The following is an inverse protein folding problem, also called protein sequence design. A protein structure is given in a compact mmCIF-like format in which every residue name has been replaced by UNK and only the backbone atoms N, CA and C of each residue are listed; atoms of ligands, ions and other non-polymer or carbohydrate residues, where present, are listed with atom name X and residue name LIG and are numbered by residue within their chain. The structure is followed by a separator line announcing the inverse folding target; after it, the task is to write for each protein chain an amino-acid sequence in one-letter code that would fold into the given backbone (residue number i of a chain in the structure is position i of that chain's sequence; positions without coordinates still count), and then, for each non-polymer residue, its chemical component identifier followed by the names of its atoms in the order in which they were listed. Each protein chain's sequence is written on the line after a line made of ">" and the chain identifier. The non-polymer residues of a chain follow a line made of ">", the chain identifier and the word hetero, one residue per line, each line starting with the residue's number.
data_IF_927165566778
#
_entry.id   IF_927165566778
#
_cell.length_a   1.000
_cell.length_b   1.000
_cell.length_c   1.000
_cell.angle_alpha   90.00
_cell.angle_beta   90.00
_cell.angle_gamma   90.00
#
_symmetry.space_group_name_H-M   'P 1'
#
loop_
_entity.id
_entity.type
_entity.pdbx_description
1 polymer ?
#
# COMPACT_ATOMS: atom_id res chain seq x y z
N UNK A 1 33.21 39.83 8.82
CA UNK A 1 33.82 38.42 8.94
C UNK A 1 32.76 37.93 8.50
N UNK A 2 33.29 37.25 7.14
CA UNK A 2 32.62 35.41 6.71
C UNK A 2 32.84 34.44 7.42
N UNK A 3 32.26 33.87 8.16
CA UNK A 3 32.45 32.45 8.95
C UNK A 3 33.07 31.12 8.12
N UNK A 4 33.85 30.66 8.81
CA UNK A 4 34.41 29.60 7.44
C UNK A 4 33.47 28.27 7.48
N UNK A 5 33.22 27.75 6.66
CA UNK A 5 33.14 25.98 6.30
C UNK A 5 33.45 25.03 7.14
N UNK A 6 33.14 24.38 8.27
CA UNK A 6 33.67 23.26 8.72
C UNK A 6 33.07 22.07 8.38
N UNK A 7 33.73 21.71 7.61
CA UNK A 7 32.93 19.74 6.94
C UNK A 7 33.73 18.73 7.88
N UNK A 8 33.02 18.59 8.70
CA UNK A 8 33.36 17.28 9.73
C UNK A 8 32.48 15.96 9.79
N UNK A 9 33.17 15.25 8.95
CA UNK A 9 32.84 13.57 9.49
C UNK A 9 31.50 13.01 9.64
N UNK A 10 30.96 11.97 8.31
CA UNK A 10 30.76 10.66 8.62
C UNK A 10 30.00 9.87 9.67
N UNK A 11 28.49 9.33 9.30
CA UNK A 11 28.20 8.09 8.69
C UNK A 11 27.21 8.38 8.29
N UNK A 12 26.63 7.53 7.19
CA UNK A 12 25.54 7.31 6.19
C UNK A 12 24.93 5.79 6.60
N UNK A 13 23.61 5.56 6.61
CA UNK A 13 23.35 4.63 6.42
C UNK A 13 21.96 4.58 5.52
N UNK A 14 22.27 3.41 4.31
CA UNK A 14 22.19 3.76 2.85
C UNK A 14 20.58 3.53 2.94
N UNK A 15 19.52 4.38 3.22
CA UNK A 15 18.25 4.60 1.91
C UNK A 15 17.58 5.89 2.13
N UNK A 16 18.27 6.79 2.99
CA UNK A 16 17.82 7.83 3.27
C UNK A 16 18.41 8.99 2.03
N UNK A 17 19.54 8.69 1.33
CA UNK A 17 19.72 9.87 1.41
C UNK A 17 19.12 10.52 -0.48
N UNK A 18 18.09 9.57 -1.14
CA UNK A 18 17.33 10.40 -2.11
C UNK A 18 15.63 11.04 -1.04
N UNK A 19 15.50 10.34 0.09
CA UNK A 19 14.33 11.34 1.14
C UNK A 19 15.24 12.53 1.16
N UNK A 20 16.56 12.77 1.73
CA UNK A 20 17.06 13.83 2.29
C UNK A 20 17.08 14.93 0.73
N UNK A 21 16.97 14.27 -0.24
CA UNK A 21 17.70 15.44 -1.66
C UNK A 21 15.77 15.93 -1.80
N UNK A 22 15.02 14.77 -1.57
CA UNK A 22 13.70 14.98 -2.06
C UNK A 22 13.33 16.13 -0.89
N UNK A 23 13.67 15.77 0.35
CA UNK A 23 12.96 16.78 1.63
C UNK A 23 13.86 18.68 1.18
N UNK A 24 14.84 18.44 0.76
CA UNK A 24 16.07 19.66 0.59
C UNK A 24 14.98 20.30 -0.37
N UNK A 25 14.88 19.58 -1.55
CA UNK A 25 14.21 20.33 -2.31
C UNK A 25 12.77 20.68 -2.51
N UNK A 26 12.30 20.28 -1.26
CA UNK A 26 10.93 20.89 -0.40
C UNK A 26 11.53 22.19 0.31
N UNK A 27 12.39 22.19 0.77
CA UNK A 27 12.46 23.38 1.54
C UNK A 27 12.96 23.19 2.90
N UNK A 28 12.60 21.74 3.16
CA UNK A 28 13.00 21.39 4.77
C UNK A 28 14.66 21.41 4.80
N UNK A 29 15.25 21.58 6.15
CA UNK A 29 16.15 21.21 6.83
C UNK A 29 16.43 20.12 7.77
N UNK A 30 17.25 19.30 7.47
CA UNK A 30 17.47 18.11 8.50
C UNK A 30 17.89 18.80 9.87
N UNK A 31 17.76 18.35 10.70
CA UNK A 31 17.83 17.91 12.04
C UNK A 31 18.49 17.13 12.42
N UNK A 32 19.69 17.09 12.97
CA UNK A 32 20.42 15.92 13.99
C UNK A 32 20.44 15.81 15.12
N UNK A 33 20.24 14.56 15.91
CA UNK A 33 20.26 14.10 17.12
C UNK A 33 19.48 14.23 17.73
N UNK A 34 19.01 12.76 19.10
CA UNK A 34 17.65 12.45 18.99
C UNK A 34 17.07 12.77 20.26
N UNK A 35 17.43 14.27 20.26
CA UNK A 35 16.74 15.36 21.69
C UNK A 35 15.86 16.42 21.03
N UNK A 36 16.25 17.05 19.18
CA UNK A 36 15.43 17.25 18.94
C UNK A 36 13.96 17.67 18.96
N UNK A 37 12.83 18.14 19.98
CA UNK A 37 11.38 18.53 19.93
C UNK A 37 10.74 19.23 18.80
N UNK A 38 11.46 20.11 18.23
CA UNK A 38 10.88 21.27 17.47
C UNK A 38 11.04 20.92 16.03
N UNK A 39 10.88 19.69 15.34
CA UNK A 39 10.44 18.65 14.50
C UNK A 39 9.02 19.12 13.67
N UNK A 40 9.07 19.66 12.18
CA UNK A 40 7.61 19.33 11.42
C UNK A 40 7.47 18.16 10.91
N UNK A 41 8.28 17.35 10.74
CA UNK A 41 8.36 15.96 9.78
C UNK A 41 9.72 15.31 10.81
N UNK A 42 9.06 14.03 11.62
CA UNK A 42 10.18 12.98 11.92
C UNK A 42 10.09 11.48 10.58
N UNK A 43 10.93 11.53 9.97
CA UNK A 43 10.90 9.94 9.33
C UNK A 43 12.06 9.01 10.03
N UNK A 44 11.36 7.96 9.81
CA UNK A 44 12.30 6.90 10.70
C UNK A 44 12.05 5.67 9.87
N UNK A 45 13.16 4.95 10.09
CA UNK A 45 13.11 3.69 8.61
C UNK A 45 12.92 2.65 9.36
N UNK A 46 12.89 2.55 10.91
CA UNK A 46 12.58 1.30 11.74
C UNK A 46 11.20 1.62 12.27
N UNK A 47 10.99 0.75 12.80
CA UNK A 47 9.16 0.83 13.70
C UNK A 47 9.52 2.16 14.78
N UNK A 48 9.14 3.48 15.31
CA UNK A 48 9.36 4.14 16.02
C UNK A 48 9.20 4.14 17.17
N UNK A 49 8.27 3.53 17.53
CA UNK A 49 7.24 3.03 19.05
C UNK A 49 7.95 2.13 19.82
N UNK A 50 9.06 0.85 19.47
CA UNK A 50 9.80 -0.04 19.84
C UNK A 50 11.22 1.03 20.63
N UNK A 51 11.30 2.43 19.54
CA UNK A 51 12.33 2.76 20.44
C UNK A 51 12.37 3.80 21.23
N UNK A 52 13.15 3.58 22.44
CA UNK A 52 12.93 4.10 23.89
C UNK A 52 13.63 5.62 23.79
N UNK A 53 14.26 6.14 23.03
CA UNK A 53 14.28 7.41 22.91
C UNK A 53 13.55 7.98 21.83
N UNK A 54 12.57 7.29 21.27
CA UNK A 54 11.74 8.22 20.19
C UNK A 54 10.12 8.18 21.42
N UNK A 55 10.26 7.20 21.99
CA UNK A 55 9.19 7.17 23.23
C UNK A 55 8.56 8.35 23.43
N UNK A 56 9.51 9.26 24.15
CA UNK A 56 9.16 10.39 25.10
C UNK A 56 8.52 11.31 24.40
N UNK A 57 9.42 11.24 22.79
CA UNK A 57 8.95 12.93 22.15
C UNK A 57 7.45 12.49 20.97
N UNK A 58 7.29 11.04 20.99
CA UNK A 58 6.10 10.62 20.09
C UNK A 58 5.07 10.68 21.35
N UNK A 59 5.04 10.63 22.17
CA UNK A 59 4.07 11.20 23.14
C UNK A 59 3.22 12.29 23.47
N UNK A 60 4.30 13.58 22.85
CA UNK A 60 4.00 14.86 23.23
C UNK A 60 4.04 15.69 21.56
N UNK A 61 3.86 14.59 20.08
CA UNK A 61 3.44 15.06 19.17
C UNK A 61 2.76 16.08 19.06
N UNK A 62 2.27 17.41 18.50
CA UNK A 62 1.77 18.47 18.46
C UNK A 62 0.91 18.16 16.94
N UNK A 63 0.02 18.41 16.86
CA UNK A 63 -1.00 18.56 15.60
C UNK A 63 -0.24 18.44 14.13
N UNK A 64 1.00 19.51 14.04
CA UNK A 64 1.19 20.03 12.87
C UNK A 64 2.38 19.08 12.49
N UNK A 65 2.90 18.02 13.80
CA UNK A 65 4.36 17.22 13.03
C UNK A 65 3.56 16.34 12.80
N UNK A 66 4.10 15.57 12.02
CA UNK A 66 4.27 14.18 11.32
C UNK A 66 5.60 13.11 11.19
N UNK A 67 4.92 11.99 11.32
CA UNK A 67 5.80 10.97 11.78
C UNK A 67 4.98 9.83 10.35
N UNK A 68 5.89 8.95 10.02
CA UNK A 68 5.62 8.05 8.92
C UNK A 68 5.06 6.70 9.00
N UNK A 69 4.72 6.65 10.58
CA UNK A 69 4.54 4.78 11.02
C UNK A 69 2.98 5.08 12.02
N UNK A 70 2.60 4.17 11.50
CA UNK A 70 1.39 3.24 12.65
C UNK A 70 1.49 3.02 13.79
N UNK A 71 1.28 3.16 14.69
CA UNK A 71 1.33 2.11 16.26
C UNK A 71 0.61 1.09 15.95
N UNK A 72 1.30 0.25 16.04
CA UNK A 72 0.95 -1.25 15.90
C UNK A 72 1.11 -1.60 14.32
N UNK A 73 1.75 -0.64 13.33
CA UNK A 73 1.83 -0.87 11.89
C UNK A 73 2.94 -2.13 11.75
N UNK A 74 3.89 -2.49 12.65
CA UNK A 74 4.78 -4.02 13.02
C UNK A 74 3.71 -4.92 13.10
N UNK A 75 2.37 -4.94 13.13
CA UNK A 75 1.27 -5.93 13.25
C UNK A 75 0.74 -6.48 11.90
N UNK A 76 0.76 -5.30 10.96
CA UNK A 76 -0.11 -5.39 9.91
C UNK A 76 1.36 -5.38 8.52
N UNK A 77 2.58 -4.97 8.93
CA UNK A 77 3.28 -5.53 8.05
C UNK A 77 4.12 -6.71 8.51
N UNK A 78 3.54 -7.18 9.09
CA UNK A 78 3.94 -8.81 9.75
C UNK A 78 3.53 -9.38 8.86
N UNK A 79 4.49 -9.87 8.14
CA UNK A 79 4.22 -10.92 6.63
C UNK A 79 3.19 -12.02 7.34
N UNK A 80 3.25 -12.71 8.24
CA UNK A 80 2.36 -13.56 8.56
C UNK A 80 1.12 -13.11 8.62
N UNK A 81 0.60 -11.86 9.32
CA UNK A 81 -0.49 -11.46 9.26
C UNK A 81 -0.95 -11.15 8.17
N UNK A 82 -0.41 -10.70 7.21
CA UNK A 82 -0.31 -10.69 6.10
C UNK A 82 -1.17 -11.93 5.36
N UNK A 83 -1.01 -12.69 5.59
CA UNK A 83 -0.39 -14.23 4.58
C UNK A 83 -1.65 -15.06 5.46
N UNK A 84 -1.82 -14.95 6.25
CA UNK A 84 -2.96 -15.52 7.39
C UNK A 84 -4.07 -14.55 7.60
N UNK A 85 -4.70 -13.45 7.50
CA UNK A 85 -5.30 -13.03 7.40
C UNK A 85 -6.70 -13.74 6.55
N UNK A 86 -7.58 -13.65 7.29
CA UNK A 86 -9.11 -14.12 6.54
C UNK A 86 -9.51 -12.78 5.48
N UNK A 87 -8.81 -12.84 4.32
CA UNK A 87 -9.45 -12.19 3.34
C UNK A 87 -10.00 -13.08 2.04
N UNK A 88 -10.99 -12.46 1.75
CA UNK A 88 -12.55 -13.21 0.68
C UNK A 88 -11.60 -13.91 -0.76
N UNK A 89 -9.88 -13.09 -0.95
CA UNK A 89 -9.48 -13.03 -1.99
C UNK A 89 -8.04 -13.14 -2.17
N UNK A 90 -7.46 -13.46 -3.42
CA UNK A 90 -5.91 -12.94 -3.65
C UNK A 90 -4.70 -13.57 -2.36
N UNK A 91 -5.18 -14.31 -1.65
CA UNK A 91 -4.36 -14.76 -0.75
C UNK A 91 -4.42 -16.40 -1.07
N UNK A 92 -2.68 -17.14 -1.26
CA UNK A 92 -2.11 -18.51 -0.98
C UNK A 92 -2.57 -18.64 0.39
N UNK A 93 -2.98 -19.90 0.19
CA UNK A 93 -3.32 -20.56 1.89
C UNK A 93 -1.63 -20.46 2.29
N UNK A 94 -2.22 -20.42 3.77
CA UNK A 94 -0.42 -20.11 4.61
C UNK A 94 -1.10 -20.52 5.95
N UNK A 95 0.08 -21.22 6.76
CA UNK A 95 -0.20 -22.01 7.96
C UNK A 95 1.15 -21.73 9.12
N UNK A 96 0.57 -21.16 10.10
CA UNK A 96 1.73 -21.33 10.72
C UNK A 96 2.21 -22.42 11.49
N UNK A 97 3.93 -22.61 11.72
CA UNK A 97 4.48 -23.83 11.90
C UNK A 97 5.13 -23.53 13.58
N UNK A 98 4.55 -24.05 14.85
CA UNK A 98 3.91 -25.25 14.74
C UNK A 98 2.65 -25.14 15.07
N UNK A 99 1.83 -24.07 15.11
CA UNK A 99 0.14 -24.04 15.59
C UNK A 99 -0.72 -24.29 14.39
N UNK A 100 -0.66 -24.17 13.43
CA UNK A 100 -1.49 -24.64 12.24
C UNK A 100 -1.21 -26.36 11.78
N UNK A 101 0.32 -27.02 12.45
CA UNK A 101 0.34 -28.36 11.47
C UNK A 101 -0.63 -28.90 11.20
N UNK A 102 -1.08 -29.33 12.06
CA UNK A 102 -2.49 -30.54 11.45
C UNK A 102 -3.91 -29.91 11.06
N UNK A 103 -4.05 -28.74 10.53
CA UNK A 103 -4.75 -27.66 9.33
C UNK A 103 -3.91 -27.87 8.40
N UNK A 104 -2.17 -27.75 8.21
CA UNK A 104 -1.46 -27.77 6.74
C UNK A 104 -1.93 -29.32 6.39
N UNK A 105 -1.88 -30.16 7.26
CA UNK A 105 -1.76 -31.54 7.10
C UNK A 105 -3.00 -32.59 6.34
N UNK A 106 -4.10 -31.70 6.93
CA UNK A 106 -5.30 -32.14 6.21
C UNK A 106 -5.72 -30.95 4.84
N UNK A 107 -5.20 -30.53 4.94
CA UNK A 107 -5.25 -29.55 3.44
C UNK A 107 -4.07 -30.43 2.57
N UNK A 108 -3.16 -30.75 3.02
CA UNK A 108 -2.22 -31.71 1.78
C UNK A 108 -2.54 -32.75 1.82
N UNK A 109 -3.19 -33.54 2.62
CA UNK A 109 -3.87 -34.97 2.24
C UNK A 109 -4.97 -34.72 1.45
N UNK A 110 -5.78 -33.55 0.82
CA UNK A 110 -6.62 -33.37 -0.09
C UNK A 110 -5.98 -32.25 -1.63
N UNK A 111 -4.60 -32.16 -0.88
CA UNK A 111 -4.51 -31.25 -2.21
C UNK A 111 -2.72 -32.01 -2.39
N UNK A 112 -2.40 -32.98 -2.19
CA UNK A 112 -1.34 -34.03 -2.32
C UNK A 112 -0.25 -33.22 -3.73
N UNK A 113 -1.09 -32.72 -4.80
CA UNK A 113 -0.33 -32.21 -6.23
C UNK A 113 0.11 -30.83 -5.77
N UNK A 114 -0.42 -30.04 -5.12
CA UNK A 114 0.15 -28.52 -4.83
C UNK A 114 1.79 -28.45 -4.31
N UNK A 115 2.47 -27.54 -4.87
CA UNK A 115 3.63 -26.95 -4.62
C UNK A 115 3.93 -26.07 -3.17
N UNK A 116 4.54 -26.63 -2.42
CA UNK A 116 4.33 -25.47 -0.92
C UNK A 116 5.93 -24.96 -1.17
N UNK A 117 6.22 -23.58 -0.26
CA UNK A 117 6.92 -22.74 -0.07
C UNK A 117 7.03 -22.64 1.72
N UNK A 118 8.51 -23.04 1.55
CA UNK A 118 8.73 -22.75 3.59
C UNK A 118 9.21 -21.04 3.27
N UNK A 119 8.99 -20.82 4.14
CA UNK A 119 9.41 -19.13 4.84
C UNK A 119 9.87 -19.27 6.22
N UNK A 120 10.52 -18.00 6.37
CA UNK A 120 10.56 -17.89 8.08
C UNK A 120 9.99 -16.14 7.55
N UNK A 121 9.86 -15.65 8.87
CA UNK A 121 9.28 -14.15 9.03
C UNK A 121 10.65 -12.82 8.89
N UNK A 122 11.87 -13.18 8.76
CA UNK A 122 12.70 -12.49 7.82
C UNK A 122 13.00 -12.09 6.54
N UNK A 123 12.28 -13.82 5.49
CA UNK A 123 12.36 -14.16 4.24
C UNK A 123 13.51 -14.49 4.09
N UNK A 124 14.03 -15.63 4.60
CA UNK A 124 15.82 -16.12 4.97
C UNK A 124 15.14 -17.39 4.63
N UNK A 125 15.89 -18.58 4.09
CA UNK A 125 15.56 -19.34 3.87
C UNK A 125 14.28 -19.65 3.29
N UNK A 126 13.88 -19.31 1.96
CA UNK A 126 12.81 -19.41 1.24
C UNK A 126 13.28 -20.39 0.15
N UNK A 127 12.72 -21.64 0.89
CA UNK A 127 13.02 -23.29 -0.18
C UNK A 127 11.25 -23.92 -0.65
N UNK A 128 11.57 -24.33 -1.39
CA UNK A 128 10.24 -25.41 -1.74
C UNK A 128 10.89 -27.25 -1.39
N UNK A 129 9.85 -27.46 -0.40
CA UNK A 129 10.26 -28.75 -0.29
C UNK A 129 9.02 -29.74 -0.30
N UNK A 130 9.74 -31.09 -0.54
CA UNK A 130 8.29 -32.38 -0.39
C UNK A 130 8.32 -31.97 1.19
N UNK A 131 6.97 -32.70 1.61
CA UNK A 131 6.22 -32.60 3.36
C UNK A 131 7.11 -33.24 3.68
N UNK A 132 7.94 -34.55 3.30
CA UNK A 132 9.18 -35.38 4.27
C UNK A 132 10.32 -34.57 4.44
N UNK A 133 10.44 -33.68 3.91
CA UNK A 133 11.64 -32.70 4.28
C UNK A 133 11.11 -31.43 5.51
N UNK A 134 10.44 -31.61 5.69
CA UNK A 134 9.87 -30.69 6.66
C UNK A 134 9.72 -30.71 8.23
N UNK A 135 10.83 -30.52 8.71
CA UNK A 135 10.52 -30.38 10.37
C UNK A 135 9.74 -29.48 11.21
N UNK A 136 8.48 -30.01 11.12
CA UNK A 136 7.68 -29.30 11.90
C UNK A 136 7.98 -28.86 13.63
N UNK A 137 9.01 -29.21 14.52
CA UNK A 137 9.20 -29.18 15.68
C UNK A 137 10.01 -27.74 15.14
N UNK A 138 10.67 -26.99 14.19
CA UNK A 138 11.14 -25.85 14.10
C UNK A 138 10.19 -24.92 14.30
N UNK A 139 10.36 -23.67 14.94
CA UNK A 139 9.28 -22.86 15.44
C UNK A 139 10.00 -21.56 14.66
N UNK A 140 8.72 -20.54 14.32
CA UNK A 140 8.58 -18.86 13.61
C UNK A 140 9.15 -19.61 11.75
N UNK A 141 8.75 -20.66 11.14
CA UNK A 141 8.15 -20.66 10.07
C UNK A 141 6.94 -21.14 9.63
N UNK A 142 6.61 -20.80 8.63
CA UNK A 142 5.53 -20.48 7.63
C UNK A 142 5.40 -21.46 6.09
N UNK A 143 4.34 -22.39 6.34
CA UNK A 143 4.14 -23.20 5.06
C UNK A 143 3.46 -22.25 4.13
N UNK A 144 3.71 -22.14 2.74
CA UNK A 144 2.76 -21.24 2.07
C UNK A 144 2.12 -22.22 0.51
N UNK A 145 1.12 -22.22 0.23
CA UNK A 145 0.95 -22.95 -0.96
C UNK A 145 1.57 -21.71 -1.97
N UNK A 146 2.28 -22.43 -2.96
CA UNK A 146 2.96 -22.19 -4.24
C UNK A 146 2.16 -22.26 -5.61
N UNK A 147 2.32 -20.84 -6.43
CA UNK A 147 2.04 -20.41 -7.50
C UNK A 147 3.07 -21.16 -8.75
N UNK A 148 2.22 -22.84 -8.74
CA UNK A 148 3.20 -23.67 -9.46
C UNK A 148 3.07 -23.20 -11.35
N UNK A 149 1.96 -21.87 -11.67
CA UNK A 149 2.00 -21.52 -12.99
C UNK A 149 1.76 -20.00 -12.89
N UNK A 150 2.96 -19.65 -12.36
CA UNK A 150 2.99 -18.21 -12.82
C UNK A 150 2.72 -17.57 -14.36
N UNK A 151 2.73 -16.57 -14.49
CA UNK A 151 2.33 -15.29 -15.28
C UNK A 151 3.45 -15.37 -15.87
N UNK A 152 4.16 -15.92 -16.74
CA UNK A 152 5.78 -15.56 -17.50
C UNK A 152 5.89 -14.62 -18.46
N UNK A 153 7.04 -13.90 -18.59
CA UNK A 153 7.19 -12.98 -19.59
C UNK A 153 8.76 -13.34 -19.92
N UNK A 154 9.02 -13.27 -21.71
CA UNK A 154 10.58 -14.12 -21.70
C UNK A 154 10.66 -15.50 -20.76
N UNK A 155 9.84 -16.49 -20.47
CA UNK A 155 10.26 -17.71 -19.94
C UNK A 155 10.45 -16.95 -18.19
N UNK A 156 10.14 -16.00 -17.61
CA UNK A 156 10.71 -15.37 -16.31
C UNK A 156 9.72 -15.25 -15.39
N UNK A 157 9.57 -15.66 -14.29
CA UNK A 157 8.08 -15.57 -13.13
C UNK A 157 8.72 -14.08 -12.79
N UNK A 158 8.38 -12.87 -12.37
CA UNK A 158 7.99 -11.63 -11.49
C UNK A 158 6.69 -11.26 -10.72
N UNK A 159 7.53 -10.30 -10.15
CA UNK A 159 6.21 -10.14 -8.95
C UNK A 159 6.24 -8.66 -9.27
N UNK A 160 4.72 -7.55 -8.81
CA UNK A 160 4.66 -6.01 -9.22
C UNK A 160 4.39 -5.39 -7.22
N UNK A 161 5.37 -4.74 -7.37
CA UNK A 161 5.71 -4.46 -6.25
C UNK A 161 4.81 -2.54 -6.65
N UNK A 162 3.58 -3.13 -5.81
CA UNK A 162 2.42 -1.58 -5.76
C UNK A 162 2.92 -0.79 -4.27
N UNK A 163 2.84 0.31 -4.50
CA UNK A 163 3.28 1.16 -3.06
C UNK A 163 1.90 1.82 -2.76
N UNK A 164 1.62 1.76 -1.74
CA UNK A 164 -0.08 2.00 -0.53
C UNK A 164 0.69 2.59 0.47
N UNK A 165 -0.22 3.89 0.23
CA UNK A 165 -0.57 5.24 1.37
C UNK A 165 -1.83 4.92 2.19
N UNK A 166 -1.29 4.32 3.48
CA UNK A 166 -2.47 4.85 4.71
C UNK A 166 -1.90 6.15 5.19
N UNK A 167 -3.57 7.19 4.88
CA UNK A 167 -3.37 8.66 5.38
C UNK A 167 -3.58 8.68 6.82
N UNK A 168 -4.62 7.96 6.69
CA UNK A 168 -5.33 7.93 8.24
C UNK A 168 -6.67 6.77 8.16
N UNK A 169 -6.89 6.98 9.66
CA UNK A 169 -7.72 5.15 9.88
C UNK A 169 -9.22 5.53 10.62
N UNK A 170 -9.32 6.67 11.45
CA UNK A 170 -10.19 6.44 11.96
C UNK A 170 -10.92 8.32 11.17
N UNK A 171 -11.48 8.36 10.13
CA UNK A 171 -12.13 7.36 8.97
C UNK A 171 -10.78 6.79 8.47
N UNK A 172 -10.96 5.61 7.81
CA UNK A 172 -9.79 4.89 7.54
C UNK A 172 -9.74 5.13 5.81
N UNK A 173 -8.47 5.78 5.44
CA UNK A 173 -8.25 6.35 4.31
C UNK A 173 -6.99 5.78 3.80
N UNK A 174 -6.88 5.20 2.36
CA UNK A 174 -5.72 4.51 1.96
C UNK A 174 -6.14 4.90 0.34
N UNK A 175 -4.52 4.35 -0.35
CA UNK A 175 -4.07 5.12 -1.72
C UNK A 175 -3.13 4.41 -2.10
N UNK A 176 -3.06 4.20 -3.65
CA UNK A 176 -2.22 3.19 -3.76
C UNK A 176 -1.89 3.64 -5.13
N UNK A 177 -0.31 4.27 -5.30
CA UNK A 177 0.04 5.11 -6.35
C UNK A 177 0.05 4.43 -7.20
N UNK A 178 -0.17 5.33 -8.90
CA UNK A 178 -0.53 4.65 -10.10
C UNK A 178 0.16 5.35 -11.17
N UNK A 179 1.12 6.30 -10.35
CA UNK A 179 2.20 6.94 -11.28
C UNK A 179 3.20 5.31 -12.36
N UNK A 180 3.82 4.41 -11.35
CA UNK A 180 4.37 3.27 -11.84
C UNK A 180 4.42 2.19 -11.08
N UNK A 181 4.84 0.94 -10.88
CA UNK A 181 5.14 -0.65 -10.47
C UNK A 181 6.15 -0.58 -10.54
N UNK A 182 6.89 -1.33 -9.22
CA UNK A 182 8.30 -1.82 -9.63
C UNK A 182 8.18 -3.22 -9.74
N UNK A 183 8.62 -3.58 -11.14
CA UNK A 183 8.43 -5.42 -11.45
C UNK A 183 10.13 -5.32 -11.47
N UNK A 184 9.84 -6.90 -10.80
CA UNK A 184 11.03 -7.78 -10.78
C UNK A 184 10.90 -9.18 -10.87
N UNK A 185 11.90 -9.19 -12.08
CA UNK A 185 11.99 -10.69 -12.85
C UNK A 185 13.46 -11.75 -11.44
N UNK A 186 12.73 -13.08 -12.04
CA UNK A 186 13.93 -14.10 -11.59
C UNK A 186 14.89 -13.89 -12.19
N UNK A 187 16.05 -14.26 -11.81
CA UNK A 187 17.08 -14.08 -12.73
C UNK A 187 17.47 -15.38 -14.03
N UNK A 188 16.48 -16.73 -13.62
CA UNK A 188 16.42 -17.63 -14.67
C UNK A 188 15.48 -17.90 -15.06
N UNK A 189 15.24 -18.36 -16.50
CA UNK A 189 13.89 -19.37 -16.78
C UNK A 189 13.50 -20.33 -15.74
N UNK A 190 11.63 -20.14 -15.79
CA UNK A 190 11.68 -20.54 -14.85
C UNK A 190 11.20 -21.92 -15.22
N UNK A 191 11.28 -22.08 -16.70
CA UNK A 191 11.58 -23.42 -17.20
C UNK A 191 12.44 -24.08 -18.12
N UNK A 192 12.81 -25.16 -17.60
CA UNK A 192 12.58 -26.26 -16.71
C UNK A 192 12.85 -26.00 -15.73
N UNK A 193 11.56 -26.33 -14.25
CA UNK A 193 11.50 -26.38 -13.21
C UNK A 193 12.36 -26.85 -12.47
N UNK A 194 13.02 -26.27 -11.19
CA UNK A 194 13.65 -26.97 -10.00
C UNK A 194 13.34 -26.56 -9.51
N UNK A 195 13.14 -27.02 -7.95
CA UNK A 195 13.14 -26.37 -7.07
C UNK A 195 14.34 -26.16 -5.54
N UNK A 196 15.37 -26.92 -6.37
CA UNK A 196 16.75 -26.66 -5.82
C UNK A 196 17.66 -25.19 -6.13
N UNK A 197 17.11 -24.45 -7.15
CA UNK A 197 17.60 -23.61 -7.93
C UNK A 197 16.44 -22.46 -7.70
N UNK A 198 16.98 -21.70 -6.66
CA UNK A 198 16.21 -20.41 -6.09
C UNK A 198 16.03 -19.16 -7.13
N UNK A 199 16.71 -19.13 -8.27
CA UNK A 199 16.86 -18.11 -9.04
C UNK A 199 15.70 -18.08 -10.63
N UNK A 200 15.03 -19.65 -10.14
CA UNK A 200 13.75 -19.46 -11.16
C UNK A 200 12.40 -19.34 -10.26
N UNK A 201 12.53 -19.28 -9.32
CA UNK A 201 11.11 -19.04 -8.46
C UNK A 201 11.18 -17.89 -7.76
N UNK A 202 12.18 -17.74 -6.83
CA UNK A 202 12.35 -16.50 -5.84
C UNK A 202 12.71 -15.29 -6.48
N UNK A 203 11.39 -14.34 -6.22
CA UNK A 203 12.22 -13.02 -6.58
C UNK A 203 13.46 -12.57 -5.45
N UNK A 204 14.44 -12.55 -5.20
CA UNK A 204 14.87 -11.75 -4.29
C UNK A 204 15.15 -10.36 -4.15
N UNK A 205 16.44 -10.45 -4.05
CA UNK A 205 16.90 -8.85 -4.24
C UNK A 205 17.96 -8.83 -5.00
N UNK A 206 18.14 -9.51 -5.92
CA UNK A 206 19.51 -9.62 -6.76
C UNK A 206 18.78 -10.07 -7.97
N UNK A 207 17.18 -9.33 -8.52
CA UNK A 207 16.36 -9.56 -9.60
C UNK A 207 16.91 -8.98 -10.83
N UNK A 208 16.12 -9.69 -11.66
CA UNK A 208 16.40 -8.83 -12.95
C UNK A 208 15.59 -7.50 -13.40
N UNK A 209 16.03 -6.61 -13.60
CA UNK A 209 14.97 -5.35 -13.68
C UNK A 209 14.36 -5.32 -14.61
N UNK A 210 13.72 -4.60 -15.24
CA UNK A 210 12.94 -4.82 -16.84
C UNK A 210 13.50 -4.20 -17.47
N UNK A 211 14.83 -3.69 -17.58
CA UNK A 211 15.63 -3.29 -19.09
C UNK A 211 16.69 -3.50 -18.92
N UNK A 212 16.86 -4.96 -18.23
CA UNK A 212 18.37 -5.30 -19.26
C UNK A 212 17.87 -6.79 -19.80
N UNK A 213 17.38 -7.62 -19.33
CA UNK A 213 17.10 -8.72 -20.38
C UNK A 213 15.51 -9.23 -20.60
N UNK A 214 14.85 -8.67 -20.33
CA UNK A 214 13.22 -8.77 -20.78
C UNK A 214 13.25 -8.37 -22.32
N UNK A 215 13.78 -9.23 -23.40
CA UNK A 215 13.35 -8.74 -24.55
C UNK A 215 11.87 -8.55 -25.22
N UNK A 216 10.84 -9.44 -25.20
CA UNK A 216 9.08 -9.14 -24.95
C UNK A 216 9.09 -7.72 -24.83
N UNK A 217 9.15 -6.78 -23.39
CA UNK A 217 8.83 -5.69 -23.10
C UNK A 217 10.28 -4.59 -23.64
N UNK A 218 11.44 -4.37 -24.05
CA UNK A 218 11.79 -3.39 -24.68
C UNK A 218 11.58 -2.75 -25.91
N UNK A 219 10.50 -3.26 -26.09
CA UNK A 219 9.76 -2.64 -27.44
C UNK A 219 8.64 -1.82 -26.90
N UNK A 220 8.37 -1.70 -25.28
CA UNK A 220 7.26 -1.11 -25.08
C UNK A 220 8.09 0.16 -23.99
N UNK A 221 9.37 -0.46 -22.98
CA UNK A 221 9.58 0.28 -22.45
C UNK A 221 11.05 1.36 -22.53
N UNK A 222 11.67 0.72 -23.31
CA UNK A 222 12.99 1.27 -23.99
C UNK A 222 12.43 1.87 -25.17
N UNK A 223 11.91 1.49 -26.32
CA UNK A 223 11.45 1.99 -27.39
C UNK A 223 10.46 3.31 -27.49
N UNK A 224 9.83 2.41 -26.69
CA UNK A 224 8.65 4.03 -26.55
C UNK A 224 8.63 4.64 -25.27
N UNK A 225 10.25 4.42 -24.11
CA UNK A 225 9.93 5.07 -22.90
C UNK A 225 8.55 5.23 -21.90
N UNK A 226 7.97 3.97 -22.03
CA UNK A 226 6.69 3.92 -21.27
C UNK A 226 6.89 3.60 -19.84
N UNK A 227 6.48 4.01 -18.69
CA UNK A 227 6.38 3.29 -17.47
C UNK A 227 7.02 1.61 -17.43
N UNK A 228 6.83 1.07 -16.35
CA UNK A 228 6.93 0.08 -16.07
C UNK A 228 5.20 -0.60 -16.35
N UNK A 229 4.68 -0.12 -15.05
CA UNK A 229 3.07 -0.19 -15.59
C UNK A 229 2.30 -0.18 -16.66
N UNK A 230 2.51 0.91 -17.38
CA UNK A 230 1.94 0.90 -19.14
C UNK A 230 2.65 -0.11 -19.86
N UNK A 231 4.15 -0.59 -19.69
CA UNK A 231 4.54 -1.57 -20.01
C UNK A 231 3.95 -3.12 -20.11
N UNK A 232 3.62 -2.96 -18.85
CA UNK A 232 2.93 -4.25 -18.43
C UNK A 232 1.53 -4.40 -19.01
N UNK A 233 0.74 -2.99 -19.18
CA UNK A 233 -0.27 -2.58 -19.38
C UNK A 233 -0.24 -3.52 -21.60
N UNK A 234 0.48 -2.29 -21.80
CA UNK A 234 0.74 -2.87 -23.69
C UNK A 234 1.15 -4.41 -23.86
N UNK A 235 1.98 -4.97 -22.71
CA UNK A 235 2.11 -6.59 -22.81
C UNK A 235 0.93 -7.40 -22.65
N UNK A 236 0.47 -7.17 -21.98
CA UNK A 236 -0.86 -8.02 -21.23
C UNK A 236 -1.83 -7.86 -22.23
N UNK A 237 -2.49 -6.59 -22.26
CA UNK A 237 -3.11 -6.33 -24.00
C UNK A 237 -2.88 -6.64 -25.26
N UNK A 238 -1.44 -6.91 -25.54
CA UNK A 238 -1.13 -7.23 -26.76
C UNK A 238 -1.31 -9.36 -26.38
N UNK A 239 -0.95 -9.68 -25.74
CA UNK A 239 -1.50 -11.50 -25.05
C UNK A 239 -2.90 -11.62 -25.39
N UNK A 240 -3.79 -10.64 -25.58
CA UNK A 240 -5.68 -10.50 -25.85
C UNK A 240 -6.10 -10.61 -24.21
N UNK A 241 -5.60 -10.30 -23.50
CA UNK A 241 -5.72 -10.16 -21.96
C UNK A 241 -6.07 -8.63 -21.49
N UNK A 242 -7.04 -8.85 -20.46
CA UNK A 242 -7.74 -7.50 -19.59
C UNK A 242 -6.68 -6.69 -18.69
N UNK A 243 -6.16 -6.10 -18.67
CA UNK A 243 -4.99 -5.16 -17.64
C UNK A 243 -6.28 -4.46 -16.50
N UNK A 244 -6.73 -3.99 -17.29
CA UNK A 244 -7.98 -3.15 -15.92
C UNK A 244 -8.30 -4.41 -14.97
N UNK A 245 -9.13 -5.95 -15.13
CA UNK A 245 -9.55 -6.83 -14.00
C UNK A 245 -7.86 -6.48 -13.19
N UNK A 246 -6.89 -6.77 -13.39
CA UNK A 246 -5.91 -6.97 -12.91
C UNK A 246 -5.56 -5.59 -11.64
N UNK A 247 -5.65 -4.40 -12.18
CA UNK A 247 -5.44 -3.16 -11.60
C UNK A 247 -7.25 -3.14 -10.50
N UNK A 248 -8.41 -3.73 -10.87
CA UNK A 248 -9.34 -3.94 -9.92
C UNK A 248 -9.23 -4.76 -8.46
N UNK A 249 -8.52 -5.46 -9.12
CA UNK A 249 -7.90 -6.59 -8.26
C UNK A 249 -6.68 -6.49 -6.90
N UNK A 250 -5.91 -5.63 -7.67
CA UNK A 250 -5.21 -5.13 -6.53
C UNK A 250 -5.57 -4.18 -5.54
N UNK A 251 -6.68 -3.45 -6.30
CA UNK A 251 -7.34 -2.45 -5.30
C UNK A 251 -8.36 -3.11 -4.60
N UNK A 252 -8.93 -4.30 -4.83
CA UNK A 252 -9.86 -4.96 -3.81
C UNK A 252 -9.35 -5.60 -2.65
N UNK A 253 -8.04 -6.11 -3.00
CA UNK A 253 -7.66 -6.99 -2.05
C UNK A 253 -6.82 -6.01 -1.38
N UNK A 254 -5.85 -4.58 -1.54
CA UNK A 254 -5.40 -3.88 -0.52
C UNK A 254 -6.54 -2.96 0.50
N UNK A 255 -7.35 -2.94 -0.35
CA UNK A 255 -8.67 -2.19 0.13
C UNK A 255 -9.38 -3.40 1.53
N UNK A 256 -9.57 -4.43 0.89
CA UNK A 256 -9.92 -5.54 2.11
C UNK A 256 -8.72 -5.34 3.27
N UNK A 257 -7.42 -6.14 2.91
CA UNK A 257 -6.40 -5.93 3.63
C UNK A 257 -6.52 -4.97 4.64
N UNK A 258 -6.28 -3.43 4.37
CA UNK A 258 -5.76 -2.53 4.83
C UNK A 258 -7.63 -1.97 5.77
N UNK A 259 -8.79 -2.34 5.55
CA UNK A 259 -9.81 -2.27 6.36
C UNK A 259 -9.92 -3.01 7.90
N UNK A 260 -8.63 -3.38 8.18
CA UNK A 260 -8.53 -4.10 9.61
C UNK A 260 -7.11 -3.19 10.49
N UNK A 261 -7.26 -1.64 10.00
CA UNK A 261 -5.91 -1.81 10.72
C UNK A 261 -5.88 -0.05 11.11
N UNK A 262 -5.85 0.49 12.25
CA UNK A 262 -5.73 1.81 12.82
C UNK A 262 -4.48 1.81 14.21
N UNK A 263 -3.66 2.86 14.58
CA UNK A 263 -3.90 4.08 13.72
C UNK A 263 -2.52 5.36 12.89
N UNK A 264 -2.40 6.64 12.52
CA UNK A 264 -1.57 6.92 11.78
C UNK A 264 -1.57 6.73 10.49
N UNK A 265 -0.35 7.60 9.63
CA UNK A 265 -0.19 7.19 8.12
C UNK A 265 1.03 6.54 8.09
N UNK A 266 0.78 5.49 7.14
CA UNK A 266 2.56 4.77 6.05
C UNK A 266 2.50 4.61 5.01
N UNK A 267 3.78 4.63 4.43
CA UNK A 267 4.40 3.88 3.43
C UNK A 267 4.36 2.35 3.19
N UNK A 268 3.52 1.47 2.47
CA UNK A 268 4.11 0.54 2.36
C UNK A 268 3.89 -0.20 0.70
N UNK A 269 5.23 -1.07 0.44
CA UNK A 269 4.95 -1.49 -0.79
C UNK A 269 4.33 -3.47 -0.89
N UNK A 270 3.33 -3.36 -1.39
CA UNK A 270 2.62 -4.94 -1.47
C UNK A 270 2.78 -5.36 -2.96
N UNK A 271 3.84 -6.50 -2.82
CA UNK A 271 4.66 -7.68 -3.97
C UNK A 271 3.36 -8.94 -4.36
N UNK A 272 2.93 -8.22 -5.69
CA UNK A 272 2.17 -9.43 -5.85
C UNK A 272 2.39 -10.52 -7.40
N UNK A 273 1.83 -11.60 -7.10
CA UNK A 273 1.96 -12.56 -8.29
C UNK A 273 0.71 -12.61 -9.19
N UNK A 274 1.21 -12.73 -10.35
CA UNK A 274 -0.12 -13.36 -11.80
C UNK A 274 0.32 -14.36 -11.68
N UNK A 275 -0.81 -15.28 -11.96
CA UNK A 275 -1.41 -17.20 -12.80
C UNK A 275 -1.37 -16.35 -14.47
N UNK A 276 -1.29 -17.68 -14.40
CA UNK A 276 -1.12 -18.11 -16.50
C UNK A 276 -2.73 -18.06 -16.64
N UNK A 277 -3.44 -18.21 -15.86
CA UNK A 277 -4.87 -18.24 -16.36
C UNK A 277 -5.62 -17.56 -16.16
N UNK A 278 -4.69 -15.69 -16.07
CA UNK A 278 -5.33 -14.58 -15.94
C UNK A 278 -6.43 -14.17 -17.16
N UNK A 279 -7.72 -13.62 -16.98
CA UNK A 279 -8.61 -14.13 -17.51
C UNK A 279 -9.80 -14.61 -18.13
N UNK A 280 -9.16 -16.28 -17.82
CA UNK A 280 -9.42 -17.61 -18.70
C UNK A 280 -10.92 -17.45 -17.91
N UNK A 281 -11.19 -17.39 -16.25
CA UNK A 281 -12.26 -17.81 -15.84
C UNK A 281 -13.12 -16.00 -15.56
N UNK A 282 -14.22 -16.12 -16.55
CA UNK A 282 -14.79 -14.86 -15.75
C UNK A 282 -15.19 -14.18 -15.02
N UNK A 283 -15.44 -14.59 -13.78
CA UNK A 283 -15.52 -14.08 -12.56
C UNK A 283 -14.55 -14.62 -11.67
N UNK A 284 -14.13 -13.43 -11.19
CA UNK A 284 -12.77 -13.66 -9.99
C UNK A 284 -11.63 -13.77 -10.48
N UNK A 285 -10.73 -13.32 -10.47
CA UNK A 285 -9.37 -13.38 -10.27
C UNK A 285 -8.57 -14.07 -9.28
N UNK A 286 -9.08 -15.14 -9.15
CA UNK A 286 -7.97 -16.24 -7.92
C UNK A 286 -6.44 -16.47 -8.45
N UNK A 287 -6.53 -15.54 -9.47
CA UNK A 287 -5.10 -15.70 -10.46
C UNK A 287 -3.88 -14.45 -10.35
N UNK A 288 -4.42 -13.57 -9.08
CA UNK A 288 -3.46 -12.64 -8.35
C UNK A 288 -3.50 -12.84 -6.99
N UNK A 289 -2.16 -13.13 -6.40
CA UNK A 289 -1.59 -13.59 -5.10
C UNK A 289 -1.02 -12.36 -4.56
N UNK A 290 -1.42 -12.13 -3.06
CA UNK A 290 -0.56 -10.95 -2.63
C UNK A 290 0.44 -12.03 -1.70
N UNK A 291 1.97 -11.89 -2.49
CA UNK A 291 2.96 -12.59 -2.13
C UNK A 291 3.39 -12.07 -0.88
N UNK A 292 3.58 -10.48 -0.54
CA UNK A 292 4.59 -10.26 0.28
C UNK A 292 4.26 -8.72 0.63
N UNK A 293 4.61 -8.15 1.97
CA UNK A 293 4.83 -6.69 1.92
C UNK A 293 5.99 -5.97 1.98
N UNK A 294 6.33 -5.05 1.76
CA UNK A 294 8.15 -4.84 2.00
C UNK A 294 8.30 -3.46 2.02
N UNK A 295 8.78 -2.95 3.44
CA UNK A 295 8.56 -0.86 3.25
C UNK A 295 10.21 -0.40 3.20
N UNK A 296 11.26 -1.41 1.80
CA UNK A 296 12.24 -1.01 1.44
C UNK A 296 12.15 0.25 0.28
N UNK A 297 12.98 1.39 -0.10
CA UNK A 297 12.38 2.26 -0.53
C UNK A 297 14.15 2.38 -1.72
N UNK A 298 15.05 1.59 -1.08
CA UNK A 298 16.76 1.75 -1.87
C UNK A 298 16.34 1.29 -2.87
N UNK A 299 16.92 2.82 -3.86
CA UNK A 299 17.73 3.00 -5.22
C UNK A 299 19.53 2.05 -5.32
N UNK A 300 19.44 1.89 -3.93
CA UNK A 300 21.19 1.04 -3.67
C UNK A 300 21.37 0.41 -4.43
N UNK A 301 20.33 -0.57 -4.81
CA UNK A 301 20.77 -1.76 -6.02
C UNK A 301 20.56 -1.76 -7.17
N UNK A 302 19.53 -1.22 -7.35
CA UNK A 302 19.18 -0.61 -8.76
C UNK A 302 19.01 1.20 -8.77
N UNK A 303 19.57 1.91 -9.26
CA UNK A 303 19.84 3.49 -9.08
C UNK A 303 19.42 4.22 -10.13
N UNK A 304 18.69 3.50 -11.30
CA UNK A 304 17.34 3.58 -12.08
C UNK A 304 16.26 3.90 -11.46
N UNK A 305 15.76 2.95 -10.60
CA UNK A 305 14.45 3.09 -9.77
C UNK A 305 14.29 4.53 -8.80
N UNK A 306 15.51 5.12 -9.06
CA UNK A 306 15.60 6.54 -8.19
C UNK A 306 14.49 7.46 -8.80
N UNK A 307 14.32 7.25 -9.78
CA UNK A 307 13.23 8.11 -10.80
C UNK A 307 11.91 7.89 -9.71
N UNK A 308 11.27 6.20 -10.18
CA UNK A 308 10.30 5.90 -9.43
C UNK A 308 10.04 6.43 -7.69
N UNK A 309 11.58 6.37 -7.28
CA UNK A 309 11.06 6.83 -5.95
C UNK A 309 11.30 8.28 -5.33
N UNK A 310 12.03 8.79 -6.75
CA UNK A 310 11.52 10.40 -6.41
C UNK A 310 10.45 10.93 -6.65
N UNK A 311 9.67 10.20 -7.69
CA UNK A 311 8.06 10.84 -8.03
C UNK A 311 7.08 9.97 -6.83
N UNK A 312 7.56 8.70 -6.46
CA UNK A 312 6.76 8.20 -5.47
C UNK A 312 6.76 9.22 -4.13
N UNK A 313 7.99 10.02 -3.35
CA UNK A 313 7.71 10.32 -2.57
C UNK A 313 7.53 11.65 -2.69
N UNK A 314 7.73 12.74 -3.67
CA UNK A 314 7.00 13.95 -4.48
C UNK A 314 5.12 13.72 -4.02
N UNK A 315 4.73 12.79 -4.60
CA UNK A 315 3.41 11.63 -4.35
C UNK A 315 2.88 11.79 -3.43
N UNK A 316 3.61 11.30 -2.58
CA UNK A 316 3.46 10.85 -0.87
C UNK A 316 3.51 12.12 -0.11
N UNK A 317 4.41 13.02 -0.27
CA UNK A 317 4.50 14.36 0.35
C UNK A 317 3.39 15.04 -0.05
N UNK A 318 3.11 15.26 -0.94
CA UNK A 318 1.87 16.22 -1.79
C UNK A 318 0.40 15.15 -1.22
N UNK A 319 0.37 14.37 -1.22
CA UNK A 319 -1.25 13.58 -0.34
C UNK A 319 -1.14 14.01 1.08
N UNK A 320 0.24 13.04 1.76
CA UNK A 320 0.28 13.72 3.41
C UNK A 320 0.14 15.65 3.89
N UNK A 321 0.33 16.12 2.62
CA UNK A 321 0.63 17.20 2.98
C UNK A 321 1.73 17.93 3.59
N UNK A 322 2.99 17.17 3.86
CA UNK A 322 4.70 18.02 3.69
C UNK A 322 4.65 19.07 2.70
N UNK A 323 4.32 18.59 1.14
CA UNK A 323 4.94 19.02 0.11
C UNK A 323 3.80 20.60 0.09
N UNK A 324 2.89 20.69 0.84
CA UNK A 324 1.68 21.93 0.32
C UNK A 324 1.90 23.22 0.47
N UNK A 325 1.08 23.80 -0.51
CA UNK A 325 1.46 25.41 -0.32
C UNK A 325 0.05 26.15 0.01
N UNK A 326 -0.89 25.10 0.45
CA UNK A 326 -2.32 25.85 0.98
C UNK A 326 -2.08 26.55 2.46
N UNK A 327 -1.35 27.05 2.79
CA UNK A 327 -1.47 27.80 3.88
C UNK A 327 -2.16 28.73 4.42
N UNK A 328 -3.26 28.95 5.09
CA UNK A 328 -3.84 30.46 4.64
C UNK A 328 -5.43 30.31 4.17
N UNK A 329 -5.76 29.13 3.04
CA UNK A 329 -7.11 29.59 2.29
C UNK A 329 -8.00 29.13 3.42
N UNK A 330 -9.46 29.45 3.68
CA UNK A 330 -10.30 29.28 3.81
C UNK A 330 -10.84 27.77 3.10
N UNK A 331 -10.83 27.01 3.73
CA UNK A 331 -12.01 25.58 2.95
C UNK A 331 -13.17 25.59 3.28
N UNK A 332 -14.17 26.29 4.18
CA UNK A 332 -15.23 25.21 4.82
C UNK A 332 -16.16 25.36 3.58
N UNK A 333 -16.72 26.41 2.66
CA UNK A 333 -17.11 25.95 1.85
C UNK A 333 -17.42 25.22 0.93
N UNK A 334 -15.98 24.59 0.60
CA UNK A 334 -15.58 23.51 0.03
C UNK A 334 -16.15 22.09 0.47
N UNK A 335 -16.08 22.16 2.02
CA UNK A 335 -16.27 20.63 2.99
C UNK A 335 -17.50 20.53 2.54
N UNK A 336 -18.89 21.50 2.04
CA UNK A 336 -20.51 21.12 2.04
C UNK A 336 -20.30 20.11 0.93
N UNK A 337 -22.01 19.63 1.40
CA UNK A 337 -21.88 18.39 0.24
C UNK A 337 -23.80 18.72 0.53
N UNK A 338 -24.25 18.86 -0.83
CA UNK A 338 -25.51 18.52 -0.81
C UNK A 338 -26.43 17.46 -1.22
N UNK A 339 -27.03 16.55 -0.48
CA UNK A 339 -27.92 15.61 -1.03
C UNK A 339 -29.15 16.35 -1.38
N UNK A 340 -30.02 16.27 -2.26
CA UNK A 340 -31.27 16.08 -3.13
C UNK A 340 -32.34 15.47 -1.97
N UNK A 341 -31.89 14.65 -0.94
CA UNK A 341 -32.40 13.66 -0.12
C UNK A 341 -32.58 14.24 0.72
N UNK A 342 -31.96 14.83 1.03
CA UNK A 342 -31.73 15.45 2.80
C UNK A 342 -32.72 16.38 2.58
N UNK A 343 -33.61 16.06 3.91
CA UNK A 343 -34.90 17.77 3.37
C UNK A 343 -34.13 19.18 4.14
N UNK A 344 -33.61 19.55 3.35
CA UNK A 344 -32.43 20.57 4.12
C UNK A 344 -33.79 21.53 4.48
N UNK A 345 -35.03 21.74 4.01
CA UNK A 345 -36.20 22.51 4.65
C UNK A 345 -36.52 22.27 5.84
N UNK A 346 -36.63 20.80 6.13
CA UNK A 346 -36.88 20.47 7.94
C UNK A 346 -35.80 20.63 8.79
N UNK A 347 -34.29 20.23 7.86
CA UNK A 347 -33.32 20.66 8.86
C UNK A 347 -32.50 21.76 8.86
N UNK A 348 -33.01 22.87 8.07
CA UNK A 348 -33.11 24.27 8.03
C UNK A 348 -34.36 25.06 9.03
N UNK A 349 -35.19 24.41 9.03
CA UNK A 349 -36.80 24.92 10.13
C UNK A 349 -36.39 24.27 11.43
N UNK A 350 -36.06 23.29 11.94
CA UNK A 350 -35.96 22.97 13.44
C UNK A 350 -35.42 23.54 14.00
N UNK A 351 -34.05 23.83 13.70
CA UNK A 351 -32.78 24.62 14.48
C UNK A 351 -32.04 23.23 15.64
N UNK A 352 -33.04 22.13 15.81
CA UNK A 352 -32.57 21.19 16.73
C UNK A 352 -32.62 19.79 16.32
N UNK A 353 -31.78 19.27 17.28
CA UNK A 353 -30.85 17.79 17.13
C UNK A 353 -31.63 16.46 16.46
N UNK A 354 -33.23 16.60 16.31
CA UNK A 354 -34.11 15.89 16.50
C UNK A 354 -33.93 14.77 15.52
N UNK A 355 -33.41 14.93 14.13
CA UNK A 355 -33.21 13.84 13.02
C UNK A 355 -31.21 13.78 12.99
N UNK A 356 -30.44 13.92 14.23
CA UNK A 356 -29.16 13.35 14.22
C UNK A 356 -28.72 11.38 14.26
N UNK A 357 -29.87 11.03 13.96
CA UNK A 357 -30.36 9.56 13.59
C UNK A 357 -29.92 9.38 12.39
N UNK A 358 -30.47 9.86 11.54
CA UNK A 358 -29.96 10.01 10.09
C UNK A 358 -28.81 10.02 9.82
N UNK A 359 -27.85 9.30 9.43
CA UNK A 359 -26.44 9.59 8.90
C UNK A 359 -26.08 10.71 8.13
N UNK A 360 -27.03 10.83 6.98
CA UNK A 360 -27.57 11.63 6.17
C UNK A 360 -27.26 13.17 6.79
N UNK A 361 -28.00 13.34 7.54
CA UNK A 361 -28.60 14.43 8.27
C UNK A 361 -27.20 15.66 9.02
N UNK A 362 -26.09 14.36 9.48
CA UNK A 362 -25.02 14.19 9.94
C UNK A 362 -23.87 14.84 8.88
N UNK A 363 -23.57 14.92 7.94
CA UNK A 363 -23.30 16.35 6.71
C UNK A 363 -23.51 17.09 6.84
N UNK A 364 -25.00 17.70 6.97
CA UNK A 364 -25.55 18.92 6.70
C UNK A 364 -24.28 19.94 7.58
N UNK A 365 -24.42 21.06 6.98
CA UNK A 365 -23.28 22.21 7.58
C UNK A 365 -23.17 22.56 9.19
N UNK A 366 -24.65 22.46 9.20
CA UNK A 366 -25.40 23.15 11.03
C UNK A 366 -24.85 21.65 11.73
N UNK A 367 -24.27 20.51 11.56
CA UNK A 367 -24.24 19.58 12.15
C UNK A 367 -22.75 19.13 12.06
N UNK A 368 -22.06 20.08 11.51
CA UNK A 368 -20.60 19.55 11.78
C UNK A 368 -19.91 19.99 13.23
N UNK A 369 -19.40 19.16 13.99
CA UNK A 369 -18.65 18.80 15.02
C UNK A 369 -17.31 19.56 14.48
N UNK A 370 -16.36 20.06 15.35
CA UNK A 370 -15.00 20.16 15.36
C UNK A 370 -14.29 19.10 14.58
N UNK A 371 -14.41 17.84 15.13
CA UNK A 371 -13.76 16.76 14.55
C UNK A 371 -14.27 16.37 13.33
N UNK A 372 -14.82 15.97 13.09
CA UNK A 372 -16.23 16.56 11.21
C UNK A 372 -15.07 17.59 10.31
N UNK A 373 -15.37 18.43 10.54
CA UNK A 373 -14.77 19.54 10.09
C UNK A 373 -13.37 19.46 9.82
N UNK A 374 -12.43 18.97 10.97
CA UNK A 374 -10.88 18.09 10.85
C UNK A 374 -11.01 17.24 9.93
N UNK A 375 -11.82 16.25 9.74
CA UNK A 375 -11.51 15.17 9.05
C UNK A 375 -11.97 14.88 7.89
N UNK A 376 -12.92 16.21 7.39
CA UNK A 376 -13.61 16.61 5.89
C UNK A 376 -12.43 17.31 5.57
N UNK A 377 -12.07 18.37 6.50
CA UNK A 377 -10.65 19.49 5.98
C UNK A 377 -9.60 18.51 4.69
N UNK A 378 -9.09 17.56 6.33
CA UNK A 378 -8.43 16.71 5.71
C UNK A 378 -8.32 16.14 4.20
N UNK A 379 -9.35 15.38 4.39
CA UNK A 379 -9.82 14.23 3.35
C UNK A 379 -10.21 15.54 2.25
N UNK A 380 -10.34 16.41 2.06
CA UNK A 380 -10.51 17.90 0.91
C UNK A 380 -9.40 17.37 0.48
N UNK A 381 -8.27 18.02 1.35
CA UNK A 381 -7.13 18.19 1.17
C UNK A 381 -6.01 17.47 0.65
N UNK A 382 -5.96 16.02 0.90
CA UNK A 382 -5.67 14.75 0.31
C UNK A 382 -6.51 14.89 -0.70
N UNK A 383 -7.22 14.82 -0.97
CA UNK A 383 -7.93 14.16 -2.52
C UNK A 383 -7.93 15.25 -3.71
N UNK A 384 -7.56 16.95 -3.63
CA UNK A 384 -7.21 17.72 -4.42
C UNK A 384 -4.94 17.76 -4.50
N UNK A 385 -4.47 17.32 -3.47
CA UNK A 385 -2.93 17.45 -3.36
C UNK A 385 -2.69 15.49 -4.13
N UNK A 386 -3.33 14.55 -3.81
CA UNK A 386 -2.92 13.25 -4.24
C UNK A 386 -2.58 12.90 -5.63
N UNK A 387 -2.45 13.98 -6.51
CA UNK A 387 -1.49 13.97 -7.69
C UNK A 387 -2.24 12.25 -8.67
N UNK A 388 -0.87 11.52 -8.81
CA UNK A 388 -0.86 10.02 -9.08
C UNK A 388 -1.33 9.07 -8.03
N UNK A 389 -1.93 9.18 -7.06
CA UNK A 389 -2.43 8.62 -5.88
C UNK A 389 -3.58 8.32 -6.33
N UNK A 390 -4.71 7.22 -6.27
CA UNK A 390 -5.67 6.89 -6.21
C UNK A 390 -5.86 6.28 -4.80
N UNK A 391 -7.32 7.11 -4.77
CA UNK A 391 -8.02 6.42 -3.24
C UNK A 391 -8.65 5.09 -3.34
N UNK A 392 -8.25 4.39 -2.67
CA UNK A 392 -8.85 3.16 -2.22
C UNK A 392 -9.81 2.71 -1.07
N UNK A 393 -9.84 3.05 -0.25
CA UNK A 393 -10.80 3.33 0.55
C UNK A 393 -10.68 4.77 1.34
N UNK A 394 -12.07 5.75 1.75
CA UNK A 394 -13.28 4.99 0.91
C UNK A 394 -13.49 4.77 -0.37
N UNK A 395 -14.01 3.47 -0.81
CA UNK A 395 -14.70 3.74 -1.90
C UNK A 395 -16.45 4.31 -2.13
N UNK A 396 -16.13 4.79 -3.05
CA UNK A 396 -17.47 6.01 -3.98
C UNK A 396 -18.68 5.02 -4.22
N UNK A 397 -18.50 3.69 -5.03
CA UNK A 397 -19.16 2.99 -5.50
C UNK A 397 -19.77 1.85 -4.71
N UNK A 398 -20.97 1.53 -3.86
CA UNK A 398 -21.23 0.09 -3.38
C UNK A 398 -20.90 -1.00 -4.09
N UNK A 399 -19.80 -1.35 -3.81
CA UNK A 399 -19.54 -2.95 -4.37
C UNK A 399 -20.10 -3.46 -3.61
N UNK A 400 -20.69 -4.79 -3.76
CA UNK A 400 -21.44 -5.68 -2.69
C UNK A 400 -20.60 -6.56 -1.97
N UNK A 401 -19.25 -6.86 -2.22
CA UNK A 401 -18.35 -7.27 -1.33
C UNK A 401 -17.98 -6.29 -0.20
N UNK A 402 -18.07 -5.05 -0.02
CA UNK A 402 -18.08 -4.47 0.82
C UNK A 402 -19.14 -4.10 1.43
N UNK A 403 -20.32 -4.60 1.64
CA UNK A 403 -21.43 -4.25 2.28
C UNK A 403 -21.56 -4.66 4.04
N UNK A 404 -20.55 -6.01 3.93
CA UNK A 404 -20.19 -6.61 5.37
C UNK A 404 -19.34 -6.43 6.03
N UNK A 405 -17.91 -5.15 5.67
CA UNK A 405 -17.40 -4.68 6.18
C UNK A 405 -17.68 -3.72 7.77
N UNK A 406 -17.42 -4.07 8.57
CA UNK A 406 -17.70 -3.41 10.11
C UNK A 406 -16.72 -1.83 10.19
N UNK A 407 -17.71 -1.06 9.27
CA UNK A 407 -16.97 0.31 9.34
C UNK A 407 -17.68 1.06 10.36
N UNK A 408 -16.87 1.90 11.17
CA UNK A 408 -17.24 2.85 12.19
C UNK A 408 -18.25 4.02 11.73
N UNK A 409 -18.73 4.68 13.04
CA UNK A 409 -19.65 5.74 12.52
C UNK A 409 -18.65 6.98 11.35
N UNK A 410 -17.71 6.81 11.85
CA UNK A 410 -16.42 7.91 11.20
C UNK A 410 -16.63 7.67 9.62
N UNK A 411 -16.28 5.87 9.73
CA UNK A 411 -16.07 5.36 8.49
C UNK A 411 -17.29 5.59 7.34
N UNK A 412 -18.54 5.29 7.89
CA UNK A 412 -20.10 5.08 7.10
C UNK A 412 -20.19 7.18 6.42
N UNK A 413 -19.98 8.16 7.84
CA UNK A 413 -19.89 8.98 7.45
C UNK A 413 -19.10 10.17 6.51
N UNK A 414 -17.80 9.33 6.19
CA UNK A 414 -16.71 9.88 4.95
C UNK A 414 -17.26 9.09 3.60
N UNK A 415 -17.52 8.06 3.97
CA UNK A 415 -18.23 7.38 2.51
C UNK A 415 -19.49 8.20 2.05
N UNK A 416 -20.09 8.42 2.52
CA UNK A 416 -21.50 9.64 2.20
C UNK A 416 -21.46 10.11 1.77
N UNK A 417 -19.75 11.13 1.86
CA UNK A 417 -19.22 12.79 1.98
C UNK A 417 -19.11 12.69 0.60
N UNK A 418 -17.85 11.12 0.69
CA UNK A 418 -17.33 10.84 -1.20
C UNK A 418 -18.11 11.18 -2.09
N UNK A 419 -19.19 9.49 -1.35
CA UNK A 419 -20.33 9.46 -2.61
C UNK A 419 -20.51 11.01 -3.10
N UNK A 420 -21.49 12.08 -2.34
CA UNK A 420 -22.05 13.22 -2.88
C UNK A 420 -20.77 13.82 -3.62
N UNK A 421 -19.61 13.95 -3.21
CA UNK A 421 -18.53 14.57 -4.03
C UNK A 421 -18.50 14.17 -5.68
N UNK A 422 -18.41 12.25 -5.60
CA UNK A 422 -18.08 12.06 -7.24
C UNK A 422 -19.49 12.23 -7.34
N UNK A 423 -20.66 12.74 -6.97
CA UNK A 423 -21.61 12.95 -8.02
C UNK A 423 -22.01 14.35 -7.95
N UNK A 424 -21.28 15.23 -7.77
CA UNK A 424 -20.98 16.85 -8.17
C UNK A 424 -19.78 16.59 -9.18
N UNK A 425 -19.00 15.87 -8.52
CA UNK A 425 -17.60 15.66 -9.81
C UNK A 425 -16.87 14.64 -9.72
N UNK A 426 -17.06 13.59 -11.24
CA UNK A 426 -16.18 12.58 -10.93
C UNK A 426 -14.66 11.99 -10.69
N UNK A 427 -14.38 13.35 -10.75
CA UNK A 427 -12.81 13.15 -10.42
C UNK A 427 -12.72 13.29 -8.76
N UNK A 428 -13.91 13.17 -7.46
CA UNK A 428 -13.79 12.70 -6.49
C UNK A 428 -13.93 10.88 -6.37
N UNK A 429 -14.46 10.50 -7.17
CA UNK A 429 -14.76 8.91 -7.17
C UNK A 429 -13.50 8.14 -7.10
N UNK A 430 -13.44 7.34 -6.59
CA UNK A 430 -12.44 5.96 -6.18
C UNK A 430 -12.29 5.50 -7.03
#
# INVERSE_FOLDING_TARGET
>A
MPARINFLSKRLIIIIYLLTIVLEKLGYRILYGPNETNFDLLWVHEYPFTIASLQRFIKGVRPYQKINHIPGSGYYTSKIHLLTSKLSMGLLKTFKIPEMKDEFLRYYERNSNELFIIKNNKHRGIEIKSIDEINFTINNFFIQQYVSNPYLIDGKKFDIGIYTVITSVLPLRVYIYEGDVLLRFCPENYFPFDSKNKDKYVVSDDYLPIWQVIYQLKKYYAEQKMTSRETLNAYIRANGKDASKVWSTIKEIIAEYCANFRPFFELSRFDFILDDHLNQNGLLPDNLFLANMSPNLSSSHFKQNGLLYEQLLLNVFSLVGIANHFHGQSLEEKLYVFFYWCPLYFCAMLKYKLRIHLQKCRLCGHCFNYEMKTILRSSYLEQISRRNLRRVLPTTIPNERHVYRKYTQLDRLIILWFDAKCKQDKVWCS
#
